data_IF_655617769279
#
_entry.id   IF_655617769279
#
_cell.length_a   1.000
_cell.length_b   1.000
_cell.length_c   1.000
_cell.angle_alpha   90.00
_cell.angle_beta   90.00
_cell.angle_gamma   90.00
#
_symmetry.space_group_name_H-M   'P 1'
#
loop_
_entity.id
_entity.type
_entity.pdbx_description
1 polymer ?
#
# COMPACT_ATOMS: atom_id res chain seq x y z
N UNK A 1 18.77 -58.75 25.40
CA UNK A 1 18.32 -57.83 23.44
C UNK A 1 18.18 -56.68 24.08
N UNK A 2 19.25 -56.06 23.62
CA UNK A 2 19.73 -54.50 23.70
C UNK A 2 19.43 -53.63 22.69
N UNK A 3 18.60 -53.24 22.22
CA UNK A 3 18.28 -52.06 21.11
C UNK A 3 19.07 -50.71 20.74
N UNK A 4 19.80 -50.19 20.62
CA UNK A 4 20.36 -48.51 20.47
C UNK A 4 21.23 -48.76 19.39
N UNK A 5 20.80 -47.55 18.47
CA UNK A 5 20.24 -46.48 18.30
C UNK A 5 19.38 -45.69 17.23
N UNK A 6 18.13 -45.13 17.65
CA UNK A 6 17.64 -44.74 16.83
C UNK A 6 18.02 -42.95 15.95
N UNK A 7 19.08 -42.46 17.38
CA UNK A 7 19.07 -41.12 17.37
C UNK A 7 19.63 -40.73 16.22
N UNK A 8 20.84 -41.11 15.64
CA UNK A 8 21.20 -40.50 14.92
C UNK A 8 20.44 -40.45 13.01
N UNK A 9 19.57 -41.10 12.52
CA UNK A 9 18.84 -40.51 11.45
C UNK A 9 17.71 -39.50 12.26
N UNK A 10 17.00 -40.10 12.91
CA UNK A 10 15.81 -38.95 14.12
C UNK A 10 16.45 -37.58 14.26
N UNK A 11 17.80 -37.18 14.68
CA UNK A 11 18.63 -36.33 14.82
C UNK A 11 19.18 -35.37 13.17
N UNK A 12 19.14 -36.14 12.26
CA UNK A 12 19.50 -35.52 10.76
C UNK A 12 17.37 -35.46 10.43
N UNK A 13 16.58 -35.60 10.59
CA UNK A 13 15.54 -35.85 9.95
C UNK A 13 14.64 -34.58 10.86
N UNK A 14 14.94 -34.35 11.90
CA UNK A 14 14.74 -33.49 13.21
C UNK A 14 15.53 -32.17 12.34
N UNK A 15 17.05 -32.34 11.88
CA UNK A 15 17.66 -31.24 11.46
C UNK A 15 17.09 -30.56 10.34
N UNK A 16 16.51 -31.29 9.54
CA UNK A 16 16.58 -30.78 8.07
C UNK A 16 14.88 -30.43 7.76
N UNK A 17 13.99 -31.12 8.98
CA UNK A 17 12.47 -30.36 9.33
C UNK A 17 12.81 -28.83 9.50
N UNK A 18 13.43 -28.37 10.62
CA UNK A 18 13.77 -27.16 10.93
C UNK A 18 13.82 -26.50 9.62
N UNK A 19 15.38 -26.67 9.21
CA UNK A 19 15.94 -25.96 8.25
C UNK A 19 14.73 -25.73 7.05
N UNK A 20 13.92 -26.83 6.55
CA UNK A 20 12.97 -26.62 5.67
C UNK A 20 11.72 -25.70 5.91
N UNK A 21 11.13 -25.76 7.58
CA UNK A 21 10.51 -24.72 8.07
C UNK A 21 11.04 -23.27 7.92
N UNK A 22 12.40 -23.09 7.95
CA UNK A 22 12.94 -21.95 8.16
C UNK A 22 13.06 -20.88 6.49
N UNK A 23 13.29 -22.34 5.54
CA UNK A 23 13.04 -21.67 4.01
C UNK A 23 11.64 -21.43 3.73
N UNK A 24 10.92 -22.16 4.09
CA UNK A 24 9.54 -21.94 3.75
C UNK A 24 9.20 -20.29 4.25
N UNK A 25 9.57 -19.88 5.83
CA UNK A 25 9.29 -18.77 6.54
C UNK A 25 10.06 -17.70 5.81
N UNK A 26 11.35 -18.08 5.16
CA UNK A 26 12.03 -16.86 4.24
C UNK A 26 11.42 -16.64 2.98
N UNK A 27 11.11 -17.64 2.34
CA UNK A 27 10.29 -17.38 0.91
C UNK A 27 8.68 -16.80 1.60
N UNK A 28 8.04 -17.02 2.23
CA UNK A 28 7.08 -16.61 2.83
C UNK A 28 7.55 -14.59 3.12
N UNK A 29 8.27 -14.48 3.87
CA UNK A 29 8.83 -12.96 3.90
C UNK A 29 8.87 -12.64 2.50
N UNK A 30 9.70 -13.05 1.71
CA UNK A 30 9.75 -13.11 0.53
C UNK A 30 8.61 -12.32 -0.64
N UNK A 31 8.03 -13.03 -0.70
CA UNK A 31 6.32 -13.16 -1.52
C UNK A 31 5.41 -12.18 -0.38
N UNK A 32 5.14 -12.43 0.69
CA UNK A 32 4.26 -11.16 1.14
C UNK A 32 4.71 -10.08 1.51
N UNK A 33 6.18 -10.05 1.97
CA UNK A 33 6.99 -8.40 1.63
C UNK A 33 6.71 -8.16 0.15
N UNK A 34 6.73 -8.82 -0.45
CA UNK A 34 7.04 -8.23 -2.00
C UNK A 34 5.57 -7.35 -2.32
N UNK A 35 4.33 -8.08 -1.88
CA UNK A 35 2.94 -7.59 -2.09
C UNK A 35 2.85 -6.19 -1.18
N UNK A 36 3.54 -6.62 0.05
CA UNK A 36 2.82 -5.34 0.61
C UNK A 36 3.83 -3.98 0.22
N UNK A 37 4.60 -4.10 -0.37
CA UNK A 37 5.47 -3.24 -1.26
C UNK A 37 5.50 -2.41 -2.34
N UNK A 38 4.87 -3.89 -3.15
CA UNK A 38 3.97 -3.43 -4.49
C UNK A 38 2.23 -2.60 -4.18
N UNK A 39 1.80 -2.76 -2.97
CA UNK A 39 0.23 -2.30 -2.84
C UNK A 39 0.86 -0.90 -2.24
N UNK A 40 2.05 -0.89 -1.37
CA UNK A 40 2.39 0.38 -1.33
C UNK A 40 2.51 1.35 -2.49
N UNK A 41 3.49 0.73 -3.61
CA UNK A 41 3.36 1.88 -4.22
C UNK A 41 2.29 2.47 -5.54
N UNK A 42 1.75 1.03 -5.45
CA UNK A 42 -0.03 1.57 -6.37
C UNK A 42 -1.11 2.20 -5.30
N UNK A 43 -0.78 2.57 -3.95
CA UNK A 43 -1.64 3.17 -3.47
C UNK A 43 -1.23 4.62 -3.37
N UNK A 44 0.46 4.61 -3.41
CA UNK A 44 0.87 5.99 -3.95
C UNK A 44 0.40 6.71 -4.86
N UNK A 45 0.66 5.67 -5.94
CA UNK A 45 0.18 6.35 -7.65
C UNK A 45 -1.39 6.72 -7.32
N UNK A 46 -1.89 5.94 -7.22
CA UNK A 46 -3.25 5.98 -6.62
C UNK A 46 -3.81 7.64 -5.91
N UNK A 47 -2.99 7.82 -4.85
CA UNK A 47 -3.47 8.80 -3.86
C UNK A 47 -2.46 10.51 -4.72
N UNK A 48 -1.65 9.91 -5.71
CA UNK A 48 -0.87 11.32 -6.31
C UNK A 48 -1.78 11.49 -7.46
N UNK A 49 -2.72 10.48 -8.10
CA UNK A 49 -3.29 10.56 -9.82
C UNK A 49 -4.33 11.77 -9.24
N UNK A 50 -4.98 11.30 -8.32
CA UNK A 50 -6.93 11.76 -7.45
C UNK A 50 -5.94 12.85 -6.98
N UNK A 51 -5.24 13.28 -6.35
CA UNK A 51 -4.03 14.82 -6.23
C UNK A 51 -4.30 15.43 -7.06
N UNK A 52 -3.79 15.22 -8.02
CA UNK A 52 -3.43 15.74 -9.37
C UNK A 52 -4.60 15.98 -10.22
N UNK A 53 -5.45 15.15 -10.02
CA UNK A 53 -6.82 15.12 -10.72
C UNK A 53 -7.51 16.38 -10.12
N UNK A 54 -7.53 16.77 -8.40
CA UNK A 54 -8.54 17.60 -7.98
C UNK A 54 -7.76 19.01 -8.19
N UNK A 55 -6.80 19.20 -7.77
CA UNK A 55 -6.12 20.43 -8.15
C UNK A 55 -6.37 21.28 -9.77
N UNK A 56 -6.69 20.04 -10.87
CA UNK A 56 -7.08 20.84 -12.14
C UNK A 56 -7.82 21.67 -12.29
N UNK A 57 -8.98 21.52 -11.18
CA UNK A 57 -9.98 22.05 -10.68
C UNK A 57 -9.51 23.94 -10.05
N UNK A 58 -9.27 24.84 -11.15
CA UNK A 58 -8.35 26.05 -11.09
C UNK A 58 -10.17 27.12 -11.59
N UNK A 59 -10.54 27.63 -10.72
CA UNK A 59 -11.45 29.00 -10.71
C UNK A 59 -10.84 30.01 -10.64
N UNK A 60 -9.46 29.99 -11.04
CA UNK A 60 -9.07 31.27 -11.38
C UNK A 60 -7.67 31.42 -12.42
N UNK A 61 -7.36 31.61 -13.49
CA UNK A 61 -6.43 31.66 -13.99
C UNK A 61 -5.96 33.47 -14.38
N UNK A 62 -7.24 34.22 -13.96
CA UNK A 62 -7.58 35.35 -14.66
C UNK A 62 -7.12 36.59 -13.64
N UNK A 63 -6.86 35.74 -11.85
CA UNK A 63 -6.77 37.20 -11.25
C UNK A 63 -5.59 36.75 -10.36
N UNK A 64 -4.38 36.71 -11.41
CA UNK A 64 -3.16 36.39 -11.07
C UNK A 64 -2.42 35.14 -9.88
N UNK A 65 -3.45 34.77 -9.23
CA UNK A 65 -3.07 33.84 -8.20
C UNK A 65 -3.79 32.32 -8.59
N UNK A 66 -3.44 31.29 -8.58
CA UNK A 66 -4.24 30.83 -9.10
C UNK A 66 -5.39 29.49 -8.21
N UNK A 67 -6.46 29.82 -7.65
CA UNK A 67 -7.07 29.60 -6.61
C UNK A 67 -7.91 28.23 -7.15
N UNK A 68 -7.73 26.71 -6.39
CA UNK A 68 -8.28 25.88 -6.43
C UNK A 68 -9.69 25.58 -5.87
N UNK A 69 -10.71 25.39 -7.02
CA UNK A 69 -12.30 25.31 -6.40
C UNK A 69 -12.20 24.23 -5.19
N UNK A 70 -12.42 24.54 -3.67
CA UNK A 70 -12.30 23.12 -2.61
C UNK A 70 -13.24 21.82 -3.43
N UNK A 71 -14.03 22.84 -3.50
CA UNK A 71 -15.51 22.03 -3.16
C UNK A 71 -15.42 20.84 -4.54
N UNK A 72 -15.37 21.58 -5.92
CA UNK A 72 -14.90 20.96 -6.68
C UNK A 72 -14.03 19.65 -7.00
N UNK A 73 -12.53 20.32 -5.96
CA UNK A 73 -11.42 19.48 -6.36
C UNK A 73 -11.53 18.21 -5.40
N UNK A 74 -11.86 18.66 -4.14
CA UNK A 74 -12.74 17.17 -3.51
C UNK A 74 -13.51 16.22 -4.33
N UNK A 75 -14.09 16.78 -4.95
CA UNK A 75 -15.47 16.06 -5.81
C UNK A 75 -14.75 15.45 -6.66
N UNK A 76 -13.83 16.13 -7.64
CA UNK A 76 -13.05 15.18 -8.94
C UNK A 76 -12.32 14.64 -8.43
N UNK A 77 -11.39 14.33 -6.82
CA UNK A 77 -10.20 13.42 -6.57
C UNK A 77 -11.41 12.06 -5.64
N UNK A 78 -12.41 12.15 -5.28
CA UNK A 78 -13.36 11.44 -4.24
C UNK A 78 -13.76 10.84 -5.70
N UNK A 79 -13.76 11.05 -6.95
CA UNK A 79 -14.58 10.65 -7.96
C UNK A 79 -13.72 9.52 -8.08
N UNK A 80 -12.45 10.23 -8.47
CA UNK A 80 -10.88 9.44 -8.80
C UNK A 80 -10.91 8.04 -8.37
N UNK A 81 -11.17 8.40 -6.99
CA UNK A 81 -11.44 7.19 -5.83
C UNK A 81 -12.17 6.23 -6.24
N UNK A 82 -13.16 6.54 -6.01
CA UNK A 82 -14.51 5.76 -6.58
C UNK A 82 -14.84 4.80 -8.09
N UNK A 83 -13.94 5.39 -9.02
CA UNK A 83 -13.49 4.78 -10.27
C UNK A 83 -12.68 3.81 -10.19
N UNK A 84 -12.26 3.82 -8.91
CA UNK A 84 -10.83 3.32 -9.33
C UNK A 84 -10.94 2.00 -8.20
N UNK A 85 -11.83 1.93 -7.35
CA UNK A 85 -12.39 1.59 -5.95
C UNK A 85 -11.21 1.48 -5.32
N UNK A 86 -10.52 2.69 -4.94
CA UNK A 86 -9.61 2.97 -3.85
C UNK A 86 -10.57 3.41 -2.94
N UNK A 87 -10.40 2.39 -1.52
CA UNK A 87 -10.50 3.48 -0.43
C UNK A 87 -9.58 4.74 0.23
N UNK A 88 -10.36 5.89 0.30
CA UNK A 88 -9.50 6.66 0.75
C UNK A 88 -9.96 8.24 1.25
N UNK A 89 -9.53 8.97 1.82
CA UNK A 89 -10.03 10.68 2.16
C UNK A 89 -9.12 11.61 1.59
N UNK A 90 -10.14 12.35 0.97
CA UNK A 90 -9.74 13.26 0.64
C UNK A 90 -9.59 14.66 1.18
N UNK A 91 -8.72 15.84 1.51
CA UNK A 91 -8.43 16.92 1.71
C UNK A 91 -7.88 18.04 1.14
N UNK A 92 -8.96 19.32 0.41
CA UNK A 92 -8.50 20.15 -0.60
C UNK A 92 -8.04 21.74 0.58
N UNK A 93 -7.62 22.51 0.16
CA UNK A 93 -7.28 23.91 0.45
C UNK A 93 -7.15 24.80 -1.18
N UNK A 94 -6.65 25.90 -0.86
CA UNK A 94 -7.43 26.59 -2.44
C UNK A 94 -5.70 26.60 -2.92
N UNK A 95 -5.23 26.15 -2.24
CA UNK A 95 -3.62 26.18 -2.65
C UNK A 95 -3.19 24.68 -2.80
N UNK A 96 -3.42 23.14 -2.40
CA UNK A 96 -2.96 21.81 -2.00
C UNK A 96 -4.32 20.93 -2.30
N UNK A 97 -4.49 19.88 -2.90
CA UNK A 97 -5.08 18.65 -2.61
C UNK A 97 -4.09 17.74 -1.99
N UNK A 98 -4.46 16.77 -1.01
CA UNK A 98 -4.15 16.31 -0.14
C UNK A 98 -4.84 15.07 -0.28
N UNK A 99 -4.60 13.65 -0.56
CA UNK A 99 -4.97 12.12 -0.73
C UNK A 99 -4.69 10.96 -0.17
N UNK A 100 -4.94 10.44 1.13
CA UNK A 100 -5.11 9.48 1.72
C UNK A 100 -5.53 8.12 1.71
N UNK A 101 -4.89 7.29 1.11
CA UNK A 101 -6.00 5.80 0.50
C UNK A 101 -5.16 4.76 1.26
N UNK A 102 -5.96 3.94 1.60
CA UNK A 102 -5.77 2.26 2.41
C UNK A 102 -6.73 1.13 1.55
N UNK A 103 -5.55 0.02 1.69
CA UNK A 103 -6.12 -1.00 1.52
C UNK A 103 -5.58 -2.23 2.54
N UNK A 104 -6.27 -3.07 2.89
CA UNK A 104 -6.19 -4.54 3.49
C UNK A 104 -5.02 -5.29 2.48
N UNK A 105 -4.59 -5.70 2.55
CA UNK A 105 -3.17 -6.88 2.36
C UNK A 105 -3.83 -8.28 2.50
N UNK A 106 -4.14 -9.27 2.50
CA UNK A 106 -4.05 -10.81 2.56
C UNK A 106 -2.83 -11.29 2.41
N UNK A 107 -2.01 -11.93 3.77
CA UNK A 107 -0.76 -12.24 3.71
C UNK A 107 -1.28 -13.96 3.07
N UNK A 108 -0.14 -14.64 2.31
CA UNK A 108 -0.33 -16.12 1.78
C UNK A 108 0.34 -17.04 2.95
N UNK A 109 1.59 -17.25 2.79
CA UNK A 109 2.69 -18.00 3.82
C UNK A 109 3.00 -17.27 4.95
N UNK A 110 3.28 -16.15 4.88
CA UNK A 110 2.82 -16.01 6.69
C UNK A 110 1.32 -16.20 7.17
N UNK A 111 0.69 -15.69 6.29
CA UNK A 111 -1.27 -15.89 7.01
C UNK A 111 -0.53 -17.77 7.95
N UNK A 112 -0.26 -18.27 7.08
CA UNK A 112 0.15 -19.76 7.69
C UNK A 112 1.10 -19.88 9.14
N UNK A 113 1.61 -19.10 9.67
CA UNK A 113 2.67 -18.50 10.55
C UNK A 113 1.54 -17.58 11.17
N UNK A 114 0.41 -17.21 11.06
CA UNK A 114 -0.42 -16.49 12.19
C UNK A 114 -0.47 -14.69 11.37
N UNK A 115 0.18 -14.18 10.66
CA UNK A 115 0.40 -13.15 10.24
C UNK A 115 -1.12 -13.00 9.31
N UNK A 116 -2.50 -13.05 9.16
CA UNK A 116 -3.25 -13.18 8.64
C UNK A 116 -3.75 -12.07 7.42
N UNK A 117 -3.59 -10.53 7.83
CA UNK A 117 -3.93 -9.82 7.00
C UNK A 117 -3.05 -8.49 7.34
N UNK A 118 -2.69 -7.15 6.61
CA UNK A 118 -2.21 -6.38 6.85
C UNK A 118 -2.82 -5.04 6.28
N UNK A 119 -2.96 -3.91 6.55
CA UNK A 119 -3.51 -2.39 6.48
C UNK A 119 -2.27 -1.69 6.07
N UNK A 120 -2.69 -1.43 4.72
CA UNK A 120 -1.06 -0.19 3.93
C UNK A 120 -2.19 1.09 3.67
N UNK A 121 -1.26 1.72 3.83
CA UNK A 121 -1.90 3.22 3.49
C UNK A 121 -0.48 4.12 2.95
N UNK A 122 -0.69 4.57 1.66
CA UNK A 122 -0.16 6.46 1.82
C UNK A 122 -0.95 6.98 1.19
N UNK A 123 -0.27 7.98 0.99
CA UNK A 123 -0.80 10.12 1.38
C UNK A 123 0.55 10.71 0.25
N UNK A 124 -0.14 11.36 -0.66
CA UNK A 124 0.53 12.21 -1.42
C UNK A 124 -0.34 13.55 -1.46
N UNK A 125 0.10 14.71 -2.14
CA UNK A 125 -0.60 15.82 -2.27
C UNK A 125 0.38 16.31 -3.37
N UNK A 126 -0.62 16.87 -4.32
CA UNK A 126 -0.32 18.12 -5.32
C UNK A 126 -1.08 19.76 -5.07
N UNK A 127 0.04 20.21 -5.35
CA UNK A 127 -0.09 21.91 -5.56
C UNK A 127 -0.41 22.36 -6.49
N UNK A 128 -1.09 23.44 -6.77
CA UNK A 128 -1.46 24.51 -7.94
C UNK A 128 0.02 25.32 -8.20
N UNK A 129 0.48 24.80 -9.34
CA UNK A 129 1.62 25.77 -9.57
C UNK A 129 1.45 26.30 -11.02
N UNK A 130 1.52 27.31 -10.89
CA UNK A 130 1.81 28.18 -12.31
C UNK A 130 2.96 28.18 -12.82
N UNK A 131 3.31 27.53 -14.40
CA UNK A 131 4.38 27.29 -14.70
C UNK A 131 4.67 28.81 -14.99
N UNK A 132 6.18 28.88 -15.27
CA UNK A 132 6.46 29.89 -15.87
C UNK A 132 6.43 30.03 -17.15
#
# INVERSE_FOLDING_TARGET
MRAEPQTERGSITAFVAVLAITFIACAGLAVDGGRLVAARVQLADHAENAARAGVQEVTSLRSGEPDIDVIEARRTAAAYLHLWGVSGDVNATTEEVTVSVRRVVPMSILGLFGAGSRMVSAQRSAKAVTGP
#
